data_IF_153390924520
#
_entry.id   IF_153390924520
#
_cell.length_a   1.000
_cell.length_b   1.000
_cell.length_c   1.000
_cell.angle_alpha   90.00
_cell.angle_beta   90.00
_cell.angle_gamma   90.00
#
_symmetry.space_group_name_H-M   'P 1'
#
loop_
_entity.id
_entity.type
_entity.pdbx_description
1 polymer ?
#
# COMPACT_ATOMS: atom_id res chain seq x y z
N UNK A 1 46.32 17.14 -97.59
CA UNK A 1 45.64 16.25 -97.92
C UNK A 1 44.89 15.84 -96.43
N UNK A 2 43.90 16.35 -95.67
CA UNK A 2 42.83 15.38 -95.40
C UNK A 2 42.54 15.18 -93.85
N UNK A 3 41.70 15.37 -93.40
CA UNK A 3 40.67 15.34 -92.91
C UNK A 3 40.15 14.16 -91.78
N UNK A 4 39.18 14.01 -90.81
CA UNK A 4 38.08 14.03 -90.36
C UNK A 4 37.72 14.30 -88.92
N UNK A 5 36.77 15.13 -88.40
CA UNK A 5 35.95 14.92 -87.45
C UNK A 5 35.82 14.51 -86.11
N UNK A 6 34.41 15.01 -85.74
CA UNK A 6 34.76 15.30 -83.92
C UNK A 6 33.24 14.60 -83.31
N UNK A 7 33.05 14.05 -82.26
CA UNK A 7 33.52 14.03 -81.07
C UNK A 7 32.30 12.76 -80.37
N UNK A 8 32.02 12.60 -78.82
CA UNK A 8 32.24 13.13 -77.35
C UNK A 8 32.85 11.81 -76.73
N UNK A 9 33.11 12.31 -75.67
CA UNK A 9 32.45 12.92 -74.34
C UNK A 9 33.19 13.16 -73.30
N UNK A 10 32.92 14.24 -72.42
CA UNK A 10 33.23 14.32 -71.20
C UNK A 10 32.58 13.64 -70.01
N UNK A 11 33.01 12.47 -69.62
CA UNK A 11 33.35 12.41 -68.13
C UNK A 11 33.59 13.48 -66.84
N UNK A 12 32.42 13.78 -66.80
CA UNK A 12 32.04 14.75 -65.42
C UNK A 12 31.48 13.50 -64.46
N UNK A 13 32.77 12.85 -63.54
CA UNK A 13 32.38 12.44 -62.19
C UNK A 13 32.00 13.65 -61.53
N UNK A 14 30.47 13.85 -61.55
CA UNK A 14 29.74 13.95 -60.65
C UNK A 14 30.45 13.54 -59.13
N UNK A 15 31.19 14.37 -58.47
CA UNK A 15 30.98 13.90 -56.65
C UNK A 15 29.68 14.29 -56.40
N UNK A 16 28.85 13.46 -56.27
CA UNK A 16 27.57 12.93 -55.62
C UNK A 16 27.54 13.81 -54.02
N UNK A 17 27.47 15.03 -53.81
CA UNK A 17 27.08 15.39 -52.69
C UNK A 17 25.95 14.44 -51.93
N UNK A 18 25.81 13.08 -51.96
CA UNK A 18 24.71 12.58 -51.13
C UNK A 18 25.10 13.65 -49.91
N UNK A 19 24.32 14.69 -49.57
CA UNK A 19 24.02 15.32 -48.13
C UNK A 19 22.90 14.59 -47.58
N UNK A 20 23.23 13.35 -47.35
CA UNK A 20 22.40 12.28 -46.53
C UNK A 20 22.13 13.13 -45.35
N UNK A 21 20.74 14.18 -45.52
CA UNK A 21 19.92 14.54 -44.60
C UNK A 21 20.38 13.60 -42.76
N UNK A 22 21.34 13.61 -42.33
CA UNK A 22 21.65 13.10 -40.86
C UNK A 22 20.60 14.14 -40.49
N UNK A 23 19.42 13.11 -40.35
CA UNK A 23 18.51 13.88 -39.14
C UNK A 23 18.87 13.65 -37.88
N UNK A 24 19.57 14.85 -37.20
CA UNK A 24 20.22 14.84 -36.03
C UNK A 24 19.17 13.71 -35.01
N UNK A 25 19.57 12.67 -34.40
CA UNK A 25 18.68 12.41 -33.50
C UNK A 25 18.15 13.36 -32.38
N UNK A 26 17.12 13.68 -32.47
CA UNK A 26 16.90 14.98 -31.34
C UNK A 26 15.42 14.65 -30.40
N UNK A 27 16.09 14.77 -29.28
CA UNK A 27 15.15 14.56 -28.36
C UNK A 27 14.01 15.32 -28.74
N UNK A 28 12.60 14.65 -28.87
CA UNK A 28 11.08 15.36 -29.61
C UNK A 28 10.14 15.08 -28.72
N UNK A 29 10.29 13.82 -27.99
CA UNK A 29 9.12 13.20 -27.48
C UNK A 29 9.23 13.60 -25.95
N UNK A 30 8.46 13.94 -24.84
CA UNK A 30 8.21 13.58 -23.59
C UNK A 30 8.08 12.20 -23.41
N UNK A 31 8.40 11.80 -22.29
CA UNK A 31 8.04 10.53 -21.60
C UNK A 31 6.40 10.65 -21.10
N UNK A 32 5.93 9.67 -21.44
CA UNK A 32 4.28 9.35 -21.42
C UNK A 32 4.59 8.09 -19.83
N UNK A 33 3.23 8.83 -19.23
CA UNK A 33 3.15 7.60 -17.71
C UNK A 33 1.08 7.44 -17.90
N UNK A 34 0.70 7.13 -17.05
CA UNK A 34 -0.60 6.79 -16.65
C UNK A 34 -1.01 7.97 -16.30
N UNK A 35 -2.02 8.19 -16.20
CA UNK A 35 -2.53 9.70 -15.40
C UNK A 35 -2.84 9.18 -14.05
N UNK A 36 -3.51 8.18 -13.40
CA UNK A 36 -3.32 7.64 -12.16
C UNK A 36 -2.89 6.45 -11.64
N UNK A 37 -2.52 6.00 -10.53
CA UNK A 37 -1.87 4.93 -10.03
C UNK A 37 -2.78 4.88 -8.97
N UNK A 38 -3.34 3.23 -8.53
CA UNK A 38 -3.24 2.70 -7.14
C UNK A 38 -2.71 1.74 -6.72
N UNK A 39 -2.40 2.40 -5.60
CA UNK A 39 -1.14 1.21 -4.63
C UNK A 39 -1.40 0.84 -3.80
N UNK A 40 -1.14 -0.27 -3.46
CA UNK A 40 -1.24 -0.64 -1.58
C UNK A 40 0.33 -1.29 -1.25
N UNK A 41 0.35 -1.33 0.19
CA UNK A 41 1.67 -1.33 0.74
C UNK A 41 1.11 -1.94 2.17
N UNK A 42 2.18 -2.78 2.68
CA UNK A 42 1.68 -3.51 4.45
C UNK A 42 2.68 -2.76 4.76
N UNK A 43 1.73 -2.23 5.98
CA UNK A 43 2.59 -1.42 7.46
C UNK A 43 4.38 -2.04 7.39
N UNK A 44 4.35 -3.23 7.19
CA UNK A 44 5.97 -3.75 7.88
C UNK A 44 6.63 -3.59 6.63
N UNK A 45 6.31 -3.46 5.63
CA UNK A 45 6.82 -3.50 3.97
C UNK A 45 7.28 -2.42 3.09
N UNK A 46 7.61 -2.27 2.43
CA UNK A 46 8.62 -0.89 1.79
C UNK A 46 8.34 -1.25 0.28
N UNK A 47 7.40 -2.11 0.26
CA UNK A 47 7.29 -2.23 -1.45
C UNK A 47 6.18 -1.92 -1.72
N UNK A 48 5.72 -0.75 -2.72
CA UNK A 48 4.59 -0.11 -3.23
C UNK A 48 3.96 -1.54 -4.31
N UNK A 49 3.12 -1.77 -4.27
CA UNK A 49 2.58 -2.61 -5.63
C UNK A 49 1.44 -1.79 -6.10
N UNK A 50 1.70 -1.16 -7.68
CA UNK A 50 0.83 -0.45 -8.28
C UNK A 50 0.08 -1.14 -9.40
N UNK A 51 -1.27 -0.68 -9.41
CA UNK A 51 -2.26 -1.34 -10.16
C UNK A 51 -2.56 -0.08 -11.05
N UNK A 52 -2.36 0.26 -12.23
CA UNK A 52 -1.33 -0.49 -13.37
C UNK A 52 0.46 -0.13 -12.40
N UNK A 53 1.07 -0.79 -13.45
CA UNK A 53 2.78 -0.73 -13.05
C UNK A 53 3.21 0.66 -13.03
N UNK A 54 4.22 1.07 -12.72
CA UNK A 54 4.81 2.59 -12.73
C UNK A 54 5.90 2.03 -14.40
N UNK A 55 5.36 2.54 -15.24
CA UNK A 55 6.38 2.34 -16.37
C UNK A 55 5.92 3.60 -17.07
N UNK A 56 7.02 4.11 -17.17
CA UNK A 56 7.02 5.53 -18.71
C UNK A 56 7.52 4.93 -20.08
N UNK A 57 6.82 5.72 -21.07
CA UNK A 57 7.18 5.21 -22.29
C UNK A 57 7.46 6.47 -23.31
N UNK A 58 8.52 6.86 -23.90
CA UNK A 58 9.01 7.43 -24.88
C UNK A 58 8.97 6.88 -26.23
N UNK A 59 8.70 7.69 -27.09
CA UNK A 59 8.45 7.82 -28.88
C UNK A 59 10.00 8.22 -28.80
N UNK A 60 10.74 8.44 -28.44
CA UNK A 60 11.99 8.53 -28.77
C UNK A 60 13.08 7.39 -28.36
N UNK A 61 12.41 6.30 -27.87
CA UNK A 61 12.72 5.14 -27.42
C UNK A 61 13.23 3.75 -29.33
N UNK A 62 14.63 3.53 -28.96
CA UNK A 62 15.39 3.10 -27.96
C UNK A 62 16.49 3.92 -28.45
N UNK A 63 16.60 5.38 -28.37
CA UNK A 63 17.59 6.55 -28.59
C UNK A 63 18.25 7.13 -27.36
N UNK A 64 19.93 6.63 -27.25
CA UNK A 64 19.87 6.35 -25.96
C UNK A 64 19.60 7.88 -25.51
N UNK A 65 19.59 8.24 -24.14
CA UNK A 65 19.26 9.26 -23.94
C UNK A 65 17.63 10.27 -23.93
N UNK A 66 17.63 9.85 -25.08
CA UNK A 66 16.69 10.66 -25.78
C UNK A 66 15.57 10.03 -25.41
N UNK A 67 15.40 8.81 -25.46
CA UNK A 67 14.27 8.10 -25.19
C UNK A 67 14.16 6.29 -23.99
N UNK A 68 15.65 6.76 -22.97
CA UNK A 68 15.88 6.06 -22.06
C UNK A 68 15.14 7.21 -20.77
N UNK A 69 14.54 6.30 -19.57
CA UNK A 69 14.47 6.86 -18.58
C UNK A 69 14.87 7.00 -17.11
N UNK A 70 15.40 8.20 -16.90
CA UNK A 70 16.59 8.76 -16.27
C UNK A 70 15.87 9.02 -14.46
N UNK A 71 14.19 9.05 -14.56
CA UNK A 71 13.97 9.31 -12.77
C UNK A 71 12.80 9.59 -13.12
N UNK A 72 12.00 9.26 -11.46
CA UNK A 72 10.89 9.98 -11.55
C UNK A 72 10.92 10.64 -10.28
N UNK A 73 9.82 11.72 -10.24
CA UNK A 73 9.96 12.41 -9.22
C UNK A 73 8.83 12.72 -8.66
N UNK A 74 8.72 12.09 -7.45
CA UNK A 74 7.84 12.76 -6.14
C UNK A 74 7.50 14.39 -6.18
N UNK A 75 5.99 14.66 -6.28
CA UNK A 75 5.46 15.81 -5.56
C UNK A 75 5.13 16.16 -4.73
N UNK A 76 5.14 16.18 -3.86
CA UNK A 76 4.95 16.05 -1.83
C UNK A 76 6.25 16.07 -1.05
N UNK A 77 6.52 16.84 0.08
CA UNK A 77 8.20 16.87 0.41
C UNK A 77 7.47 16.22 1.80
N UNK A 78 6.19 15.87 2.34
CA UNK A 78 5.83 15.48 3.31
C UNK A 78 5.09 13.81 3.26
N UNK A 79 5.28 13.56 2.21
CA UNK A 79 5.07 12.05 1.79
C UNK A 79 6.32 11.34 2.12
N UNK A 80 6.01 9.92 2.64
CA UNK A 80 6.98 8.93 2.68
C UNK A 80 7.47 8.18 1.83
N UNK A 81 7.85 8.43 0.55
CA UNK A 81 7.73 7.40 -0.40
C UNK A 81 8.64 8.28 -1.37
N UNK A 82 9.61 7.31 -2.32
CA UNK A 82 10.49 7.74 -3.47
C UNK A 82 9.95 6.58 -4.04
N UNK A 83 10.49 7.17 -5.67
CA UNK A 83 10.30 6.44 -6.99
C UNK A 83 11.55 6.02 -7.25
N UNK A 84 11.64 5.22 -8.01
CA UNK A 84 12.99 4.49 -8.39
C UNK A 84 12.79 3.88 -9.74
N UNK A 85 14.18 3.96 -11.01
CA UNK A 85 14.18 3.48 -12.19
C UNK A 85 14.67 2.30 -11.92
N UNK A 86 14.10 0.96 -12.20
CA UNK A 86 14.46 -0.14 -12.00
C UNK A 86 15.23 -0.16 -13.55
N UNK A 87 14.46 -0.28 -14.31
CA UNK A 87 15.23 -0.25 -15.82
C UNK A 87 14.97 1.06 -16.55
N UNK A 88 15.90 1.98 -17.09
CA UNK A 88 16.28 2.66 -17.89
C UNK A 88 15.69 2.65 -19.50
N UNK A 89 15.97 1.23 -19.88
CA UNK A 89 15.68 1.05 -21.33
C UNK A 89 13.79 0.93 -21.45
N UNK A 90 13.27 -0.11 -20.97
CA UNK A 90 12.12 -0.25 -20.47
C UNK A 90 11.22 0.65 -20.11
N UNK A 91 11.27 1.53 -19.45
CA UNK A 91 11.06 2.73 -18.19
C UNK A 91 10.47 1.94 -17.18
N UNK A 92 10.87 0.90 -16.63
CA UNK A 92 9.97 0.53 -15.27
C UNK A 92 10.48 1.05 -14.22
N UNK A 93 9.47 1.20 -13.29
CA UNK A 93 10.08 1.90 -12.11
C UNK A 93 9.23 1.69 -10.80
N UNK A 94 9.88 1.77 -9.92
CA UNK A 94 9.05 1.24 -8.63
C UNK A 94 8.76 2.16 -7.15
N UNK A 95 7.61 2.16 -6.76
CA UNK A 95 7.65 3.34 -5.40
C UNK A 95 8.00 2.44 -4.45
N UNK A 96 8.68 3.24 -3.48
CA UNK A 96 8.88 2.37 -2.02
C UNK A 96 8.79 3.38 -0.87
N UNK A 97 8.53 2.91 0.10
CA UNK A 97 8.07 3.82 1.41
C UNK A 97 10.02 4.12 1.65
N UNK A 98 10.40 5.54 2.15
CA UNK A 98 11.51 5.51 2.93
C UNK A 98 11.45 5.41 4.53
N UNK A 99 10.05 5.21 5.00
CA UNK A 99 10.16 5.17 6.71
C UNK A 99 9.54 3.86 6.90
N UNK A 100 9.08 3.48 7.80
CA UNK A 100 7.67 2.23 8.10
C UNK A 100 6.78 2.95 8.16
N UNK A 101 5.98 2.76 7.74
CA UNK A 101 3.93 3.20 7.50
C UNK A 101 4.01 2.90 9.39
N UNK A 102 2.14 3.04 9.39
CA UNK A 102 1.83 3.07 10.33
C UNK A 102 0.76 2.91 10.24
N UNK A 103 -0.29 1.73 10.25
CA UNK A 103 -1.90 2.06 9.34
C UNK A 103 -2.49 2.81 10.39
N UNK A 104 -2.15 2.49 11.87
CA UNK A 104 -2.83 3.45 12.67
C UNK A 104 -2.81 5.02 13.05
N UNK A 105 -1.51 5.44 12.69
CA UNK A 105 -0.90 6.54 12.20
C UNK A 105 -1.95 7.27 11.30
N UNK A 106 -1.76 6.64 9.47
CA UNK A 106 -2.22 7.24 8.83
C UNK A 106 -2.07 5.73 7.00
N UNK A 107 -3.40 5.73 7.26
CA UNK A 107 -3.88 4.26 6.27
C UNK A 107 -3.98 4.73 4.99
N UNK A 108 -4.22 6.22 4.74
CA UNK A 108 -3.87 6.58 3.34
C UNK A 108 -2.92 7.78 2.65
N UNK A 109 -2.28 7.80 1.89
CA UNK A 109 -1.49 8.40 1.27
C UNK A 109 -2.10 9.34 -0.49
N UNK A 110 -1.77 10.80 -0.61
CA UNK A 110 -1.89 10.69 -1.89
C UNK A 110 -0.86 12.22 -2.37
N UNK A 111 -0.47 11.57 -3.47
CA UNK A 111 0.34 12.95 -3.86
C UNK A 111 1.01 12.30 -5.31
N UNK A 112 1.25 13.66 -6.29
CA UNK A 112 1.70 13.66 -7.57
C UNK A 112 3.12 13.00 -7.52
N UNK A 113 3.29 12.07 -9.05
CA UNK A 113 4.58 11.83 -9.42
C UNK A 113 4.89 12.22 -11.36
N UNK A 114 5.97 12.24 -11.60
CA UNK A 114 6.36 12.74 -13.14
C UNK A 114 7.52 12.23 -13.52
N UNK A 115 7.66 11.45 -14.61
CA UNK A 115 8.60 10.69 -15.27
C UNK A 115 9.41 11.77 -16.30
N UNK A 116 10.60 11.84 -16.13
CA UNK A 116 12.28 12.58 -16.98
C UNK A 116 12.75 11.62 -17.81
N UNK A 117 12.89 12.09 -19.35
CA UNK A 117 13.99 11.56 -19.90
C UNK A 117 15.27 11.63 -19.20
N UNK A 118 16.16 11.30 -19.73
CA UNK A 118 17.80 11.37 -19.64
C UNK A 118 18.43 12.42 -20.14
N UNK A 119 17.62 13.10 -21.32
CA UNK A 119 18.16 14.49 -22.20
C UNK A 119 18.72 13.98 -23.39
N UNK A 120 20.07 14.45 -23.64
CA UNK A 120 20.73 14.63 -24.99
C UNK A 120 22.10 14.68 -24.31
N UNK A 121 22.18 12.99 -24.34
CA UNK A 121 23.85 13.18 -23.81
C UNK A 121 24.25 13.98 -22.20
N UNK A 122 25.98 13.75 -22.38
CA UNK A 122 26.16 14.53 -20.59
C UNK A 122 26.67 15.67 -20.93
N UNK A 123 26.41 16.70 -22.26
CA UNK A 123 26.58 17.95 -22.66
C UNK A 123 25.30 18.64 -22.83
N UNK A 124 24.23 18.15 -22.89
CA UNK A 124 23.02 19.18 -23.06
C UNK A 124 21.63 19.41 -22.24
N UNK A 125 21.51 20.25 -21.51
CA UNK A 125 20.24 19.73 -20.69
C UNK A 125 18.88 20.26 -21.30
N UNK A 126 18.44 19.27 -21.96
CA UNK A 126 17.24 19.19 -22.84
C UNK A 126 16.40 18.17 -22.45
N UNK A 127 15.90 18.15 -21.16
CA UNK A 127 15.39 17.06 -20.43
C UNK A 127 13.83 16.89 -20.28
N UNK A 128 12.88 16.58 -20.91
CA UNK A 128 11.57 16.15 -20.94
C UNK A 128 11.25 15.32 -19.80
N UNK A 129 9.82 16.20 -19.56
CA UNK A 129 9.12 15.83 -18.28
C UNK A 129 7.60 15.47 -18.95
N UNK A 130 7.13 14.45 -18.57
CA UNK A 130 5.73 13.87 -18.60
C UNK A 130 4.33 14.46 -17.98
N UNK A 131 3.17 14.65 -18.07
CA UNK A 131 2.42 15.38 -17.09
C UNK A 131 2.81 14.84 -16.04
N UNK A 132 2.09 15.43 -14.87
CA UNK A 132 1.99 14.59 -13.83
C UNK A 132 0.52 13.29 -13.38
N UNK A 133 1.35 12.58 -12.81
CA UNK A 133 0.12 11.69 -12.53
C UNK A 133 -0.02 11.86 -10.94
N UNK A 134 -1.45 10.97 -10.50
CA UNK A 134 -2.08 10.93 -9.33
C UNK A 134 -1.59 9.66 -8.50
N UNK A 135 -1.13 9.65 -7.85
CA UNK A 135 -0.85 8.08 -7.04
C UNK A 135 -1.73 8.32 -5.71
N UNK A 136 -2.68 7.45 -5.37
CA UNK A 136 -3.15 7.04 -4.06
C UNK A 136 -2.79 5.55 -3.68
N UNK A 137 -1.88 5.46 -2.32
CA UNK A 137 -1.42 4.21 -1.56
C UNK A 137 -2.36 4.19 -0.61
N UNK A 138 -2.73 2.97 -0.67
CA UNK A 138 -3.19 2.40 1.04
C UNK A 138 -2.43 1.42 2.00
N UNK A 139 -2.27 1.76 3.18
CA UNK A 139 -1.63 1.09 3.61
C UNK A 139 -2.55 -0.05 4.23
N UNK A 140 -2.06 -1.39 4.59
CA UNK A 140 -2.99 -2.49 4.33
C UNK A 140 -2.40 -2.86 6.01
N UNK A 141 -3.15 -2.45 6.78
CA UNK A 141 -3.08 -3.41 8.33
C UNK A 141 -2.23 -4.74 8.39
N UNK A 142 -1.37 -4.71 9.58
CA UNK A 142 -1.43 -6.28 10.20
C UNK A 142 -2.02 -6.40 11.50
N UNK A 143 -2.43 -7.58 12.22
CA UNK A 143 -2.93 -7.45 13.17
C UNK A 143 -1.50 -7.46 14.13
N UNK A 144 -1.29 -6.56 14.96
CA UNK A 144 -0.29 -5.94 15.73
C UNK A 144 -1.04 -5.76 17.09
N UNK A 145 -2.08 -5.10 17.16
CA UNK A 145 -2.67 -4.85 18.63
C UNK A 145 -3.42 -5.88 19.24
N UNK A 146 -3.60 -6.18 20.46
CA UNK A 146 -4.55 -7.35 20.97
C UNK A 146 -5.64 -6.70 21.87
N UNK A 147 -7.39 -7.48 21.90
CA UNK A 147 -7.87 -6.96 22.24
C UNK A 147 -7.68 -6.31 23.49
N UNK A 148 -8.20 -5.40 24.30
CA UNK A 148 -8.32 -4.78 25.98
C UNK A 148 -9.34 -4.70 26.42
N UNK A 149 -9.95 -5.15 27.83
CA UNK A 149 -10.90 -4.93 27.93
C UNK A 149 -11.21 -3.64 28.28
N UNK A 150 -12.13 -2.69 28.44
CA UNK A 150 -12.60 -1.42 28.90
C UNK A 150 -12.45 -1.14 30.07
N UNK A 151 -12.60 -2.33 31.04
CA UNK A 151 -12.63 -2.32 32.24
C UNK A 151 -11.60 -3.25 33.02
N UNK A 152 -11.06 -3.07 34.33
CA UNK A 152 -10.01 -3.74 35.05
C UNK A 152 -10.64 -5.06 35.59
N UNK A 153 -11.95 -4.69 35.88
CA UNK A 153 -13.02 -6.03 36.35
C UNK A 153 -14.28 -6.03 36.08
N UNK A 154 -15.00 -6.72 35.78
CA UNK A 154 -16.51 -6.37 36.22
C UNK A 154 -17.33 -6.83 37.50
N UNK A 155 -17.97 -6.35 37.59
CA UNK A 155 -18.61 -6.52 38.94
C UNK A 155 -20.21 -6.66 38.63
N UNK A 156 -20.80 -7.19 39.68
CA UNK A 156 -22.64 -7.34 39.46
C UNK A 156 -23.13 -8.20 41.07
N UNK A 157 -24.45 -7.93 40.97
CA UNK A 157 -24.87 -9.04 42.67
C UNK A 157 -26.46 -9.00 41.25
N UNK A 158 -26.79 -10.90 41.62
CA UNK A 158 -27.84 -11.25 41.35
C UNK A 158 -28.70 -11.75 42.42
N UNK A 159 -30.04 -11.46 42.06
CA UNK A 159 -30.82 -13.00 42.89
C UNK A 159 -30.94 -13.76 42.19
N UNK A 160 -30.58 -14.95 43.75
CA UNK A 160 -30.73 -16.33 43.27
C UNK A 160 -32.44 -17.04 42.86
N UNK A 161 -32.06 -18.12 42.48
CA UNK A 161 -33.73 -19.00 42.26
C UNK A 161 -33.83 -18.36 40.79
N UNK A 162 -33.40 -17.35 39.98
CA UNK A 162 -33.64 -17.10 38.44
C UNK A 162 -32.61 -17.36 37.53
N UNK A 163 -33.00 -17.44 36.25
CA UNK A 163 -31.91 -17.19 34.84
C UNK A 163 -32.57 -15.98 34.46
N UNK A 164 -31.38 -15.80 34.18
CA UNK A 164 -30.92 -14.70 33.57
C UNK A 164 -30.46 -14.37 32.00
N UNK A 165 -31.06 -13.69 31.26
CA UNK A 165 -30.48 -14.16 29.97
C UNK A 165 -29.62 -12.80 29.57
N UNK A 166 -29.08 -11.68 30.09
CA UNK A 166 -28.47 -10.76 30.70
C UNK A 166 -28.01 -10.14 32.14
N UNK A 167 -27.22 -10.93 32.51
CA UNK A 167 -25.85 -10.22 33.85
C UNK A 167 -25.30 -9.10 33.75
N UNK A 168 -24.28 -9.23 33.19
CA UNK A 168 -23.86 -8.50 32.47
C UNK A 168 -23.27 -8.21 31.16
N UNK A 169 -22.43 -7.56 30.63
CA UNK A 169 -21.58 -7.30 29.45
C UNK A 169 -20.66 -7.07 29.58
N UNK A 170 -19.22 -7.65 29.09
CA UNK A 170 -17.73 -7.38 28.91
C UNK A 170 -18.08 -6.80 27.93
N UNK A 171 -16.55 -5.96 27.90
CA UNK A 171 -16.65 -5.06 26.48
C UNK A 171 -14.73 -4.81 26.46
N UNK A 172 -14.23 -5.37 24.95
CA UNK A 172 -12.83 -5.45 24.51
C UNK A 172 -13.11 -4.09 23.32
N UNK A 173 -11.88 -3.31 23.36
CA UNK A 173 -11.77 -2.67 22.43
C UNK A 173 -9.85 -3.09 21.66
N UNK A 174 -9.90 -2.97 20.44
CA UNK A 174 -8.91 -3.49 19.64
C UNK A 174 -8.45 -1.91 18.85
N UNK A 175 -7.18 -1.74 18.84
CA UNK A 175 -6.21 -0.67 18.84
C UNK A 175 -5.94 -0.69 17.12
N UNK A 176 -5.87 -1.80 16.34
CA UNK A 176 -5.61 -1.88 14.65
C UNK A 176 -6.07 -1.07 13.85
N UNK A 177 -6.16 -0.62 13.10
CA UNK A 177 -6.59 0.40 12.09
C UNK A 177 -7.74 0.15 11.21
N UNK A 178 -7.85 -1.51 10.81
CA UNK A 178 -8.67 -1.93 9.88
C UNK A 178 -9.71 -2.96 10.62
N UNK A 179 -10.79 -2.75 10.07
CA UNK A 179 -12.09 -3.38 10.99
C UNK A 179 -11.94 -4.88 10.67
N UNK A 180 -10.88 -5.50 10.19
CA UNK A 180 -10.54 -7.05 10.28
C UNK A 180 -9.82 -7.32 11.59
N UNK A 181 -9.01 -6.67 11.62
CA UNK A 181 -8.19 -6.75 13.07
C UNK A 181 -8.73 -6.21 14.07
N UNK A 182 -9.34 -4.60 13.97
CA UNK A 182 -9.47 -4.06 15.11
C UNK A 182 -11.11 -4.00 16.27
N UNK A 183 -11.97 -5.57 14.93
CA UNK A 183 -13.25 -5.88 15.15
C UNK A 183 -13.05 -7.10 15.98
N UNK A 184 -13.73 -6.58 17.97
CA UNK A 184 -14.04 -8.21 18.62
C UNK A 184 -15.12 -9.00 17.82
N UNK A 185 -14.60 -10.31 17.42
CA UNK A 185 -15.25 -11.32 16.89
C UNK A 185 -15.75 -12.60 17.98
N UNK A 186 -15.40 -12.63 18.94
CA UNK A 186 -15.77 -13.44 20.04
C UNK A 186 -15.05 -13.01 21.00
N UNK A 187 -16.10 -13.86 22.84
CA UNK A 187 -15.21 -13.80 23.82
C UNK A 187 -15.93 -15.17 24.01
N UNK A 188 -15.04 -15.68 25.10
CA UNK A 188 -14.82 -17.09 26.26
C UNK A 188 -14.72 -17.29 27.59
N UNK A 189 -15.71 -17.67 28.29
CA UNK A 189 -15.22 -17.89 29.59
C UNK A 189 -14.09 -19.02 29.56
N UNK A 190 -13.40 -18.46 30.27
CA UNK A 190 -12.40 -19.54 30.06
C UNK A 190 -12.27 -20.33 31.72
N UNK A 191 -12.94 -19.80 32.66
CA UNK A 191 -12.63 -20.48 33.96
C UNK A 191 -13.74 -22.04 33.36
N UNK A 192 -13.48 -23.16 33.87
CA UNK A 192 -14.06 -24.54 33.52
C UNK A 192 -15.22 -24.27 34.57
N UNK A 193 -16.59 -25.57 34.25
CA UNK A 193 -17.40 -25.84 35.36
C UNK A 193 -17.90 -25.13 35.64
N UNK A 194 -18.09 -23.46 35.58
CA UNK A 194 -19.33 -22.99 35.79
C UNK A 194 -20.72 -22.75 35.11
N UNK A 195 -21.72 -22.65 36.07
CA UNK A 195 -22.83 -22.46 35.43
C UNK A 195 -23.61 -21.03 34.41
N UNK A 196 -23.07 -20.56 33.46
CA UNK A 196 -22.42 -19.53 32.80
C UNK A 196 -22.07 -19.60 31.25
N UNK A 197 -22.26 -19.29 30.50
CA UNK A 197 -22.23 -18.69 29.28
C UNK A 197 -22.10 -17.65 28.52
N UNK A 198 -21.23 -16.91 27.34
CA UNK A 198 -21.23 -15.55 26.71
C UNK A 198 -21.37 -16.05 25.60
N UNK A 199 -22.22 -15.12 25.03
CA UNK A 199 -22.52 -14.42 23.83
C UNK A 199 -21.22 -13.43 22.69
N UNK A 200 -21.40 -14.00 21.41
CA UNK A 200 -20.33 -13.15 20.63
C UNK A 200 -20.46 -11.63 21.40
N UNK A 201 -21.15 -10.92 21.45
CA UNK A 201 -21.53 -9.76 21.88
C UNK A 201 -21.11 -9.34 23.48
N UNK A 202 -20.30 -10.08 23.82
CA UNK A 202 -20.14 -9.76 25.38
C UNK A 202 -20.90 -10.14 26.94
N UNK A 203 -22.33 -10.82 26.36
CA UNK A 203 -23.53 -10.46 27.55
C UNK A 203 -22.99 -12.51 27.99
N UNK A 204 -23.14 -11.81 29.05
CA UNK A 204 -23.33 -13.15 30.18
C UNK A 204 -24.55 -13.78 30.68
N UNK A 205 -24.75 -15.00 30.31
CA UNK A 205 -26.04 -15.10 31.25
C UNK A 205 -25.83 -16.47 31.99
N UNK A 206 -26.52 -17.14 33.21
CA UNK A 206 -26.26 -17.87 33.81
C UNK A 206 -27.12 -19.65 33.27
N UNK A 207 -26.75 -20.45 33.18
CA UNK A 207 -27.21 -21.88 32.39
C UNK A 207 -28.22 -22.36 33.13
N UNK A 208 -28.50 -22.29 34.57
CA UNK A 208 -29.09 -22.71 35.61
C UNK A 208 -29.24 -21.61 36.72
N UNK A 209 -30.21 -22.11 37.77
CA UNK A 209 -30.85 -21.20 38.63
C UNK A 209 -29.38 -21.35 39.63
N UNK A 210 -29.15 -20.11 39.81
CA UNK A 210 -28.18 -19.64 41.06
C UNK A 210 -28.44 -20.33 42.22
N UNK A 211 -28.06 -20.66 43.30
CA UNK A 211 -28.26 -21.06 44.87
C UNK A 211 -27.34 -20.43 45.71
N UNK A 212 -27.49 -19.69 46.38
CA UNK A 212 -26.37 -18.89 47.42
C UNK A 212 -26.07 -20.00 47.94
N UNK A 213 -26.95 -20.86 49.03
CA UNK A 213 -26.00 -21.78 49.70
C UNK A 213 -25.43 -22.73 49.17
N UNK A 214 -25.40 -22.70 47.97
CA UNK A 214 -24.32 -23.88 47.32
C UNK A 214 -23.09 -22.74 46.77
N UNK A 215 -22.95 -21.83 46.39
CA UNK A 215 -22.13 -20.94 45.90
C UNK A 215 -22.53 -18.99 46.80
N UNK A 216 -21.54 -18.57 46.96
CA UNK A 216 -21.99 -17.02 47.34
C UNK A 216 -21.13 -16.41 46.54
N UNK A 217 -20.58 -16.76 45.58
CA UNK A 217 -19.35 -15.63 44.75
C UNK A 217 -18.77 -16.97 43.74
N UNK A 218 -19.18 -15.93 42.49
CA UNK A 218 -18.96 -16.76 41.34
C UNK A 218 -17.32 -16.03 40.56
N UNK A 219 -15.97 -16.35 40.20
CA UNK A 219 -15.14 -15.68 39.97
C UNK A 219 -15.12 -16.23 38.53
N UNK A 220 -15.58 -15.44 37.48
CA UNK A 220 -15.18 -15.59 35.92
C UNK A 220 -13.76 -15.47 35.37
N UNK A 221 -13.28 -15.88 34.54
CA UNK A 221 -12.18 -15.79 33.98
C UNK A 221 -12.72 -15.53 32.47
N UNK A 222 -12.64 -14.76 31.79
CA UNK A 222 -13.37 -14.21 30.55
C UNK A 222 -12.15 -13.96 29.23
N UNK A 223 -12.07 -14.19 28.15
CA UNK A 223 -11.31 -13.57 27.43
C UNK A 223 -12.22 -13.18 26.28
N UNK A 224 -11.45 -12.18 25.33
CA UNK A 224 -11.83 -11.84 23.76
C UNK A 224 -10.84 -12.47 23.03
N UNK A 225 -11.26 -12.51 21.47
CA UNK A 225 -10.47 -12.18 20.01
C UNK A 225 -11.08 -11.25 19.49
N UNK A 226 -10.40 -10.38 18.61
CA UNK A 226 -10.66 -10.20 17.20
C UNK A 226 -11.08 -11.08 16.39
N UNK A 227 -11.34 -10.35 15.18
CA UNK A 227 -11.64 -11.13 13.70
C UNK A 227 -10.50 -11.55 13.16
N UNK A 228 -9.24 -11.36 13.02
CA UNK A 228 -8.21 -12.06 13.60
C UNK A 228 -7.67 -12.66 14.47
N UNK A 229 -8.29 -13.37 15.05
CA UNK A 229 -7.90 -14.63 15.98
C UNK A 229 -7.19 -14.19 17.19
N UNK A 230 -6.34 -12.72 17.31
CA UNK A 230 -5.63 -12.61 18.03
C UNK A 230 -6.31 -12.96 20.34
N UNK A 231 -5.70 -13.21 20.23
CA UNK A 231 -6.27 -13.35 22.34
C UNK A 231 -5.72 -11.99 23.04
N UNK A 232 -7.45 -11.78 23.63
CA UNK A 232 -6.64 -10.44 24.39
C UNK A 232 -5.67 -10.56 25.18
N UNK A 233 -4.72 -9.24 25.26
CA UNK A 233 -3.36 -9.02 25.80
C UNK A 233 -3.21 -9.50 27.83
N UNK A 234 -4.58 -9.17 27.94
CA UNK A 234 -4.96 -10.14 29.22
C UNK A 234 -6.57 -10.57 29.52
N UNK A 235 -6.80 -11.64 30.48
CA UNK A 235 -8.26 -12.54 31.08
C UNK A 235 -8.81 -11.35 31.65
N UNK A 236 -10.05 -11.34 31.59
CA UNK A 236 -10.68 -9.91 32.70
C UNK A 236 -11.00 -11.11 33.76
N UNK A 237 -11.23 -10.38 34.72
CA UNK A 237 -12.28 -11.18 35.79
C UNK A 237 -13.25 -10.68 35.62
N UNK A 238 -14.58 -11.53 35.92
CA UNK A 238 -16.12 -10.96 36.48
C UNK A 238 -16.30 -11.65 37.86
N UNK A 239 -17.20 -10.57 38.53
CA UNK A 239 -17.56 -11.45 40.20
C UNK A 239 -18.80 -11.10 40.33
#
# INVERSE_FOLDING_TARGET
>A
MAGMWHPPACLLLLVGFVHGIWGVQVNKHKPWIETAYHGIVTENDNAVLLDPPLIALDKDSPLQYAGEICGFKIHDQDVPFEALVVDRSTGEGLIRSTKQLDCEIQKDYTFSIQAYDCGKGPDSSSVKKSHKASVHIQVNDVNEYAPVFKEKSYKVTVREGKKYDNILRVEAVDADCSPQFSQICSYEIVTPDVPFTIDKDGFIKNTEKLIYEKEHQYKLTVTAYDCGKKRAAEDILVK
#
